data_IF_747310445343
#
_entry.id   IF_747310445343
#
_cell.length_a   1.000
_cell.length_b   1.000
_cell.length_c   1.000
_cell.angle_alpha   90.00
_cell.angle_beta   90.00
_cell.angle_gamma   90.00
#
_symmetry.space_group_name_H-M   'P 1'
#
loop_
_entity.id
_entity.type
_entity.pdbx_description
1 polymer ?
#
# COMPACT_ATOMS: atom_id res chain seq x y z
N UNK A 1 41.93 -19.88 4.33
CA UNK A 1 41.82 -19.30 5.36
C UNK A 1 42.19 -17.77 4.37
N UNK A 2 41.00 -16.77 4.19
CA UNK A 2 40.87 -15.41 4.23
C UNK A 2 41.59 -14.27 4.72
N UNK A 3 42.79 -13.83 3.95
CA UNK A 3 43.69 -12.84 4.74
C UNK A 3 43.34 -11.74 5.72
N UNK A 4 43.59 -11.93 6.82
CA UNK A 4 43.44 -10.46 7.84
C UNK A 4 42.83 -9.59 7.27
N UNK A 5 43.18 -9.02 6.13
CA UNK A 5 43.11 -7.48 5.28
C UNK A 5 41.70 -7.94 4.76
N UNK A 6 41.32 -9.24 3.90
CA UNK A 6 40.14 -9.22 3.45
C UNK A 6 38.69 -9.52 4.02
N UNK A 7 38.52 -9.30 5.71
CA UNK A 7 38.20 -9.72 6.21
C UNK A 7 37.82 -8.47 7.22
N UNK A 8 38.53 -7.47 7.46
CA UNK A 8 38.11 -6.42 7.70
C UNK A 8 37.94 -5.30 6.69
N UNK A 9 38.28 -5.36 5.69
CA UNK A 9 37.96 -4.84 4.30
C UNK A 9 36.40 -5.02 4.40
N UNK A 10 35.69 -7.03 4.24
CA UNK A 10 34.65 -7.04 4.42
C UNK A 10 33.56 -6.22 5.82
N UNK A 11 33.96 -6.47 6.61
CA UNK A 11 33.92 -5.38 8.08
C UNK A 11 33.21 -4.11 8.20
N UNK A 12 34.24 -2.92 7.15
CA UNK A 12 34.26 -2.20 6.69
C UNK A 12 33.26 -1.45 5.63
N UNK A 13 33.58 -2.67 4.53
CA UNK A 13 32.63 -2.06 3.22
C UNK A 13 30.99 -2.39 3.56
N UNK A 14 30.72 -3.94 4.52
CA UNK A 14 29.19 -4.09 4.63
C UNK A 14 28.40 -2.55 4.92
N UNK A 15 28.55 -1.99 6.30
CA UNK A 15 28.20 -0.89 6.95
C UNK A 15 27.92 0.39 5.86
N UNK A 16 29.42 0.69 5.15
CA UNK A 16 29.83 1.17 4.47
C UNK A 16 28.43 1.24 3.35
N UNK A 17 27.85 -0.03 2.48
CA UNK A 17 26.97 -0.04 1.79
C UNK A 17 25.70 -0.20 2.41
N UNK A 18 25.53 -0.13 3.78
CA UNK A 18 24.05 0.04 4.04
C UNK A 18 23.92 1.23 3.99
N UNK A 19 24.67 1.96 4.71
CA UNK A 19 24.46 3.24 4.64
C UNK A 19 24.72 4.28 3.56
N UNK A 20 25.26 3.96 2.51
CA UNK A 20 24.62 4.13 1.09
C UNK A 20 23.49 4.34 0.41
N UNK A 21 23.19 2.82 0.69
CA UNK A 21 21.69 2.48 0.40
C UNK A 21 20.05 3.09 1.15
N UNK A 22 20.61 3.57 2.20
CA UNK A 22 19.93 4.28 3.15
C UNK A 22 19.75 5.70 2.89
N UNK A 23 21.05 6.34 2.64
CA UNK A 23 20.92 7.63 1.65
C UNK A 23 20.34 8.13 0.78
N UNK A 24 20.78 7.07 -0.10
CA UNK A 24 19.97 7.14 -1.27
C UNK A 24 18.21 6.72 -1.09
N UNK A 25 17.27 5.95 -0.21
CA UNK A 25 16.31 5.73 0.04
C UNK A 25 15.55 6.68 0.62
N UNK A 26 16.00 7.39 1.44
CA UNK A 26 15.96 8.86 2.11
C UNK A 26 15.86 9.86 0.64
N UNK A 27 17.16 9.68 0.16
CA UNK A 27 17.02 11.34 -0.84
C UNK A 27 15.70 10.82 -2.04
N UNK A 28 15.65 9.77 -1.91
CA UNK A 28 14.49 9.17 -2.96
C UNK A 28 13.13 9.21 -2.30
N UNK A 29 12.69 9.06 -1.05
CA UNK A 29 11.51 8.99 -0.26
C UNK A 29 11.36 11.01 -0.38
N UNK A 30 12.54 11.59 0.03
CA UNK A 30 12.19 13.01 0.26
C UNK A 30 11.80 13.76 -1.09
N UNK A 31 12.12 13.21 -2.20
CA UNK A 31 11.26 13.37 -3.79
C UNK A 31 10.58 12.89 -3.79
N UNK A 32 9.47 12.03 -3.28
CA UNK A 32 8.12 11.20 -3.53
C UNK A 32 7.30 12.41 -2.91
N UNK A 33 5.93 12.19 -4.01
CA UNK A 33 4.71 13.16 -3.57
C UNK A 33 4.18 12.99 -2.10
N UNK A 34 4.17 13.73 -1.39
CA UNK A 34 3.64 13.85 -0.29
C UNK A 34 2.13 13.38 -0.43
N UNK A 35 1.91 11.89 0.25
CA UNK A 35 0.55 11.51 -0.32
C UNK A 35 -0.23 12.34 0.82
N UNK A 36 -1.57 12.68 0.64
CA UNK A 36 -2.70 13.34 0.95
C UNK A 36 -3.31 12.45 2.49
N UNK A 37 -2.81 13.16 3.70
CA UNK A 37 -3.42 12.30 4.95
C UNK A 37 -4.81 12.15 5.36
N UNK A 38 -5.57 12.89 4.63
CA UNK A 38 -7.09 12.52 4.94
C UNK A 38 -7.88 11.20 4.34
N UNK A 39 -8.49 11.05 4.70
CA UNK A 39 -9.13 9.44 4.53
C UNK A 39 -9.92 9.71 3.08
N UNK A 40 -9.64 8.56 2.30
CA UNK A 40 -10.11 7.99 1.02
C UNK A 40 -11.40 7.48 0.93
N UNK A 41 -12.42 8.01 0.29
CA UNK A 41 -13.72 7.83 0.23
C UNK A 41 -13.60 6.36 -1.33
N UNK A 42 -13.69 5.69 -0.30
CA UNK A 42 -13.54 4.53 -1.11
C UNK A 42 -14.85 3.91 -1.60
N UNK A 43 -16.19 3.93 -1.07
CA UNK A 43 -17.44 3.24 -1.20
C UNK A 43 -17.99 4.14 -2.45
N UNK A 44 -18.82 3.25 -2.94
CA UNK A 44 -19.84 3.43 -4.32
C UNK A 44 -19.62 2.41 -5.48
N UNK A 45 -19.96 2.79 -6.69
CA UNK A 45 -19.95 1.99 -7.40
C UNK A 45 -18.70 1.85 -8.60
N UNK A 46 -18.12 0.51 -8.53
CA UNK A 46 -16.48 0.63 -8.73
C UNK A 46 -17.10 -0.49 -10.24
N UNK A 47 -15.92 -0.62 -11.01
CA UNK A 47 -16.17 -1.28 -12.76
C UNK A 47 -17.03 -1.23 -13.53
N UNK A 48 -16.99 -1.50 -14.68
CA UNK A 48 -17.42 -1.20 -15.99
C UNK A 48 -19.08 -1.01 -16.23
N UNK A 49 -19.60 -0.35 -16.76
CA UNK A 49 -21.39 -0.48 -16.55
C UNK A 49 -21.84 -1.52 -17.33
N UNK A 50 -22.36 -2.61 -17.04
CA UNK A 50 -23.08 -3.45 -17.52
C UNK A 50 -24.59 -4.15 -17.52
N UNK A 51 -24.97 -5.07 -18.74
CA UNK A 51 -26.44 -5.43 -17.78
C UNK A 51 -26.44 -5.96 -16.53
N UNK A 52 -27.75 -6.02 -15.84
CA UNK A 52 -27.98 -6.56 -14.07
C UNK A 52 -27.36 -6.23 -13.01
N UNK A 53 -27.51 -6.68 -12.41
CA UNK A 53 -27.46 -5.68 -10.59
C UNK A 53 -26.00 -5.98 -10.01
N UNK A 54 -25.69 -4.98 -9.61
CA UNK A 54 -24.38 -4.59 -9.14
C UNK A 54 -23.62 -5.77 -8.59
N UNK A 55 -22.85 -6.42 -8.63
CA UNK A 55 -22.29 -7.21 -7.12
C UNK A 55 -22.28 -6.18 -5.41
N UNK A 56 -22.91 -6.80 -4.92
CA UNK A 56 -22.76 -6.09 -3.82
C UNK A 56 -21.27 -6.36 -2.60
N UNK A 57 -20.66 -5.91 -1.98
CA UNK A 57 -19.37 -6.04 -1.54
C UNK A 57 -19.15 -5.45 0.10
N UNK A 58 -18.77 -6.10 1.19
CA UNK A 58 -18.47 -5.30 2.21
C UNK A 58 -17.13 -5.45 2.11
N UNK A 59 -16.62 -4.54 2.37
CA UNK A 59 -14.89 -4.73 2.53
C UNK A 59 -14.47 -4.10 4.16
N UNK A 60 -14.02 -4.84 4.78
CA UNK A 60 -13.60 -5.01 6.34
C UNK A 60 -11.99 -4.76 6.43
N UNK A 61 -11.45 -4.08 7.81
CA UNK A 61 -10.09 -4.29 7.77
C UNK A 61 -9.58 -3.36 8.21
N UNK A 62 -8.53 -2.90 8.23
CA UNK A 62 -7.23 -1.86 9.16
C UNK A 62 -7.17 -0.55 8.11
N UNK A 63 -6.01 -0.36 8.40
CA UNK A 63 -4.90 0.79 7.32
C UNK A 63 -5.02 0.42 5.95
N UNK A 64 -4.89 -1.22 5.91
CA UNK A 64 -4.59 -1.34 4.39
C UNK A 64 -5.86 -1.15 3.66
N UNK A 65 -6.86 -2.16 4.47
CA UNK A 65 -8.21 -1.88 3.75
C UNK A 65 -8.52 -0.64 3.70
N UNK A 66 -8.45 0.68 4.37
CA UNK A 66 -9.04 1.50 4.50
C UNK A 66 -8.20 2.67 3.59
N UNK A 67 -7.05 1.79 2.75
CA UNK A 67 -6.59 2.59 1.38
C UNK A 67 -5.55 3.72 2.23
N UNK A 68 -4.59 3.06 3.48
CA UNK A 68 -4.05 3.99 4.07
C UNK A 68 -2.47 3.80 2.65
N UNK A 69 -1.89 4.65 2.54
CA UNK A 69 -0.52 4.44 1.28
C UNK A 69 -1.15 4.69 0.25
N UNK A 70 -1.99 4.77 -0.15
CA UNK A 70 -2.24 4.71 -1.86
C UNK A 70 -2.35 6.28 -1.88
N UNK A 71 -2.33 6.24 -2.70
CA UNK A 71 -1.97 7.82 -3.79
C UNK A 71 -3.65 8.26 -4.20
N UNK A 72 -4.35 7.67 -4.02
CA UNK A 72 -5.76 7.98 -4.42
C UNK A 72 -6.73 6.49 -4.38
N UNK A 73 -8.00 7.24 -4.86
CA UNK A 73 -9.08 6.03 -4.32
C UNK A 73 -8.54 4.76 -5.60
N UNK A 74 -8.11 4.88 -6.85
CA UNK A 74 -7.82 3.82 -7.82
C UNK A 74 -6.36 2.89 -7.34
N UNK A 75 -5.66 3.58 -6.38
CA UNK A 75 -4.31 3.10 -5.88
C UNK A 75 -4.87 2.15 -4.63
N UNK A 76 -5.77 2.29 -4.05
CA UNK A 76 -6.64 1.89 -3.09
C UNK A 76 -6.75 0.06 -3.28
N UNK A 77 -6.25 -0.89 -2.17
CA UNK A 77 -7.02 -2.14 -2.76
C UNK A 77 -8.38 -2.49 -2.78
N UNK A 78 -9.56 -1.93 -1.83
CA UNK A 78 -10.37 -2.88 -2.45
C UNK A 78 -11.08 -2.38 -3.47
N UNK A 79 -10.43 -1.07 -4.06
CA UNK A 79 -11.45 -0.27 -5.22
C UNK A 79 -10.14 -1.05 -6.58
N UNK A 80 -9.33 -1.45 -6.48
CA UNK A 80 -8.26 -2.42 -7.34
C UNK A 80 -9.24 -3.52 -7.46
N UNK A 81 -9.33 -4.66 -6.59
CA UNK A 81 -10.00 -5.86 -6.15
C UNK A 81 -11.49 -5.47 -6.90
N UNK A 82 -11.82 -4.82 -6.46
CA UNK A 82 -13.17 -4.39 -7.15
C UNK A 82 -13.33 -4.27 -8.63
N UNK A 83 -12.56 -3.77 -9.54
CA UNK A 83 -12.11 -2.85 -11.04
C UNK A 83 -11.75 -4.21 -11.40
N UNK A 84 -11.04 -5.27 -10.81
CA UNK A 84 -10.46 -6.74 -11.48
C UNK A 84 -11.51 -7.72 -11.50
N UNK A 85 -12.66 -7.80 -11.07
CA UNK A 85 -13.66 -8.23 -10.89
C UNK A 85 -14.37 -8.30 -12.83
N UNK A 86 -13.86 -7.49 -13.61
CA UNK A 86 -14.45 -6.91 -14.71
C UNK A 86 -16.27 -6.77 -14.67
N UNK A 87 -17.16 -6.42 -13.51
CA UNK A 87 -18.76 -6.20 -13.65
C UNK A 87 -18.80 -5.21 -12.86
N UNK A 88 -19.97 -4.62 -12.80
CA UNK A 88 -20.43 -3.78 -11.77
C UNK A 88 -20.25 -4.12 -10.12
N UNK A 89 -19.77 -3.36 -9.93
CA UNK A 89 -19.37 -3.45 -8.11
C UNK A 89 -20.29 -2.33 -7.46
N UNK A 90 -21.39 -2.55 -6.39
CA UNK A 90 -21.22 -1.25 -4.91
C UNK A 90 -20.63 -2.09 -3.79
N UNK A 91 -19.40 -1.45 -3.75
CA UNK A 91 -18.50 -1.52 -2.72
C UNK A 91 -18.98 -0.76 -1.66
N UNK A 92 -18.74 -1.44 -0.27
CA UNK A 92 -18.97 -0.61 1.01
C UNK A 92 -18.18 -0.90 1.55
N UNK A 93 -16.78 0.20 1.84
CA UNK A 93 -15.68 -0.12 2.68
C UNK A 93 -15.86 0.64 4.22
N UNK A 94 -16.17 -0.13 5.06
CA UNK A 94 -16.05 -0.44 6.44
C UNK A 94 -14.35 0.20 7.37
N UNK A 95 -14.00 -0.77 6.61
CA UNK A 95 -12.50 -0.20 6.98
C UNK A 95 -11.82 0.75 7.95
N UNK A 96 -11.20 0.66 8.54
CA UNK A 96 -10.74 1.45 9.92
C UNK A 96 -8.98 1.90 9.94
N UNK A 97 -8.50 2.23 10.16
CA UNK A 97 -6.87 2.42 10.43
C UNK A 97 -6.64 2.53 11.51
N UNK A 98 -6.01 0.97 12.44
CA UNK A 98 -5.79 0.57 13.52
C UNK A 98 -6.75 -0.49 13.61
N UNK A 99 -8.00 -0.65 13.41
CA UNK A 99 -8.74 -1.69 13.71
C UNK A 99 -7.97 -3.52 14.37
N UNK A 100 -8.61 -3.94 14.75
CA UNK A 100 -8.13 -5.34 14.84
C UNK A 100 -9.99 -6.12 14.74
N UNK A 101 -8.91 -7.09 14.60
CA UNK A 101 -10.53 -8.13 14.31
C UNK A 101 -11.47 -8.27 14.97
N UNK A 102 -11.49 -7.64 16.52
CA UNK A 102 -12.45 -8.19 17.37
C UNK A 102 -13.13 -6.29 17.21
N UNK A 103 -12.56 -5.34 16.24
CA UNK A 103 -13.46 -4.10 16.20
C UNK A 103 -14.22 -4.22 14.79
N UNK A 104 -14.14 -5.51 13.93
CA UNK A 104 -14.75 -5.40 12.78
C UNK A 104 -15.92 -6.47 12.67
#
# INVERSE_FOLDING_TARGET
MPSRRRTVAAVVAVPVVVLVVLVVEIQLAQRAPTLDDRPLELGGRVGPAGPGPALRVAWLGDSTAAGVGASGPSGALPVQVAEGLERPVELVVLAVSGARVADV
#
